data_IF_205710479213
#
_entry.id   IF_205710479213
#
_cell.length_a   1.000
_cell.length_b   1.000
_cell.length_c   1.000
_cell.angle_alpha   90.00
_cell.angle_beta   90.00
_cell.angle_gamma   90.00
#
_symmetry.space_group_name_H-M   'P 1'
#
loop_
_entity.id
_entity.type
_entity.pdbx_description
1 polymer ?
#
# COMPACT_ATOMS: atom_id res chain seq x y z
N UNK A 1 -12.68 -1.60 -10.56
CA UNK A 1 -12.23 -0.24 -10.48
C UNK A 1 -11.43 0.64 -11.80
N UNK A 2 -10.67 0.17 -12.95
CA UNK A 2 -10.02 0.65 -13.83
C UNK A 2 -9.95 -0.04 -14.97
N UNK A 3 -11.56 -1.05 -15.08
CA UNK A 3 -11.13 -1.95 -16.38
C UNK A 3 -11.68 -1.05 -17.75
N UNK A 4 -12.44 -0.06 -17.66
CA UNK A 4 -12.65 0.89 -18.49
C UNK A 4 -11.53 1.97 -18.81
N UNK A 5 -10.94 2.21 -17.82
CA UNK A 5 -9.88 3.55 -18.33
C UNK A 5 -8.74 3.04 -18.69
N UNK A 6 -8.59 3.42 -20.22
CA UNK A 6 -7.18 2.49 -20.97
C UNK A 6 -6.18 3.57 -20.16
N UNK A 7 -5.04 2.86 -20.02
CA UNK A 7 -3.81 3.25 -19.63
C UNK A 7 -3.23 4.69 -20.44
N UNK A 8 -3.29 5.60 -20.76
CA UNK A 8 -2.65 7.00 -20.98
C UNK A 8 -1.79 7.98 -20.29
N UNK A 9 -0.66 8.03 -21.11
CA UNK A 9 0.45 9.36 -20.51
C UNK A 9 -0.24 10.35 -20.65
N UNK A 10 -0.30 11.48 -19.62
CA UNK A 10 -1.00 12.91 -19.89
C UNK A 10 0.54 13.35 -20.43
N UNK A 11 -0.22 14.76 -21.66
CA UNK A 11 0.62 15.73 -22.40
C UNK A 11 1.92 16.33 -21.07
N UNK A 12 2.87 16.08 -21.25
CA UNK A 12 4.02 17.02 -20.47
C UNK A 12 3.54 18.95 -19.82
N UNK A 13 3.31 19.11 -21.13
CA UNK A 13 2.60 20.56 -21.20
C UNK A 13 1.29 20.80 -19.95
N UNK A 14 1.13 20.15 -20.43
CA UNK A 14 -0.84 19.76 -18.84
C UNK A 14 -0.54 19.42 -17.89
N UNK A 15 0.70 18.56 -17.43
CA UNK A 15 1.43 18.40 -16.19
C UNK A 15 1.94 19.94 -15.66
N UNK A 16 3.02 20.40 -16.54
CA UNK A 16 3.45 21.43 -16.06
C UNK A 16 2.55 22.77 -15.81
N UNK A 17 1.37 22.96 -16.38
CA UNK A 17 0.21 23.85 -16.27
C UNK A 17 -0.23 23.06 -14.81
N UNK A 18 -0.82 22.37 -14.72
CA UNK A 18 -1.08 21.42 -13.18
C UNK A 18 -0.17 22.07 -12.25
N UNK A 19 1.07 22.09 -12.37
CA UNK A 19 2.27 22.46 -11.17
C UNK A 19 1.92 23.76 -10.92
N UNK A 20 1.95 24.44 -12.27
CA UNK A 20 1.92 26.03 -12.37
C UNK A 20 0.60 26.85 -11.37
N UNK A 21 -0.58 26.16 -11.89
CA UNK A 21 -1.53 26.37 -11.32
C UNK A 21 -1.87 26.23 -9.70
N UNK A 22 -1.00 25.16 -9.36
CA UNK A 22 -1.02 24.69 -8.05
C UNK A 22 -0.46 25.93 -7.47
N UNK A 23 0.48 25.71 -7.78
CA UNK A 23 1.23 26.75 -6.97
C UNK A 23 1.18 28.67 -6.85
N UNK A 24 -0.04 29.16 -7.82
CA UNK A 24 -0.96 30.09 -7.72
C UNK A 24 -2.04 29.99 -6.47
N UNK A 25 -2.57 28.79 -6.16
CA UNK A 25 -3.78 28.33 -5.19
C UNK A 25 -2.59 28.14 -3.96
N UNK A 26 -1.67 27.05 -3.59
CA UNK A 26 -0.92 27.04 -3.04
C UNK A 26 0.08 27.77 -2.38
N UNK A 27 0.33 28.71 -1.91
CA UNK A 27 1.64 29.42 -1.73
C UNK A 27 2.96 29.09 -0.97
N UNK A 28 2.65 27.96 -0.55
CA UNK A 28 3.44 27.02 0.38
C UNK A 28 3.19 25.79 1.07
N UNK A 29 4.59 24.94 -0.19
CA UNK A 29 4.12 23.44 -0.35
C UNK A 29 5.25 22.33 0.41
N UNK A 30 4.96 22.07 1.14
CA UNK A 30 6.00 21.15 1.84
C UNK A 30 6.24 19.49 1.58
N UNK A 31 5.32 19.07 0.36
CA UNK A 31 5.24 17.69 0.25
C UNK A 31 3.71 17.63 -0.79
N UNK A 32 4.54 16.95 -1.98
CA UNK A 32 3.39 16.93 -2.97
C UNK A 32 3.16 15.42 -3.11
N UNK A 33 1.95 14.69 -3.67
CA UNK A 33 1.56 13.14 -3.76
C UNK A 33 1.37 13.32 -5.16
N UNK A 34 2.03 12.71 -6.27
CA UNK A 34 1.57 12.25 -7.48
C UNK A 34 0.47 11.46 -7.53
N UNK A 35 -0.55 11.82 -8.17
CA UNK A 35 -1.61 10.48 -7.94
C UNK A 35 -2.47 10.05 -9.08
N UNK A 36 -3.21 9.51 -9.75
CA UNK A 36 -3.64 8.79 -11.02
C UNK A 36 -2.63 7.64 -11.01
N UNK A 37 -2.80 6.85 -11.16
CA UNK A 37 -2.22 5.17 -11.22
C UNK A 37 -0.48 5.15 -10.69
N UNK A 38 -0.13 4.28 -11.76
CA UNK A 38 1.00 3.85 -11.40
C UNK A 38 2.59 5.06 -12.30
N UNK A 39 2.75 5.52 -11.30
CA UNK A 39 3.88 6.52 -11.82
C UNK A 39 4.78 6.40 -12.28
N UNK A 40 5.49 5.20 -11.70
CA UNK A 40 6.71 4.76 -11.74
C UNK A 40 6.37 3.47 -12.78
N UNK A 41 5.54 3.53 -13.69
CA UNK A 41 5.68 2.94 -14.82
C UNK A 41 6.26 3.76 -16.09
N UNK A 42 6.15 5.31 -15.81
CA UNK A 42 6.71 6.04 -16.86
C UNK A 42 8.39 6.07 -17.14
N UNK A 43 8.57 6.25 -18.20
CA UNK A 43 10.33 6.41 -18.47
C UNK A 43 10.89 7.20 -17.23
N UNK A 44 11.90 6.99 -16.73
CA UNK A 44 13.10 7.68 -15.53
C UNK A 44 12.89 9.21 -16.24
N UNK A 45 13.26 9.30 -17.67
CA UNK A 45 13.49 10.80 -18.12
C UNK A 45 12.49 11.59 -18.11
N UNK A 46 11.32 11.57 -18.15
CA UNK A 46 10.31 11.41 -18.09
C UNK A 46 9.62 12.13 -16.88
N UNK A 47 10.44 11.29 -15.59
CA UNK A 47 9.67 11.36 -14.59
C UNK A 47 10.63 12.54 -13.75
N UNK A 48 12.13 12.44 -14.16
CA UNK A 48 12.87 13.45 -14.00
C UNK A 48 12.55 15.14 -14.55
N UNK A 49 11.94 15.07 -15.73
CA UNK A 49 11.14 16.30 -16.17
C UNK A 49 10.21 17.17 -15.62
N UNK A 50 9.37 16.05 -15.16
CA UNK A 50 8.40 16.31 -14.18
C UNK A 50 9.02 16.41 -12.45
N UNK A 51 9.68 16.03 -11.79
CA UNK A 51 10.39 16.42 -10.89
C UNK A 51 11.70 17.69 -10.70
N UNK A 52 11.82 18.12 -11.89
CA UNK A 52 12.55 18.86 -11.98
C UNK A 52 11.73 20.55 -12.15
N UNK A 53 10.81 20.53 -12.82
CA UNK A 53 9.26 21.41 -12.83
C UNK A 53 8.84 21.35 -11.22
N UNK A 54 8.51 20.62 -10.49
CA UNK A 54 8.33 20.59 -9.39
C UNK A 54 9.33 21.27 -8.41
N UNK A 55 10.54 20.82 -8.46
CA UNK A 55 11.80 21.61 -7.84
C UNK A 55 11.97 22.80 -7.85
N UNK A 56 12.05 23.49 -8.88
CA UNK A 56 11.61 24.67 -9.64
C UNK A 56 10.48 25.63 -8.98
N UNK A 57 9.49 25.02 -9.48
CA UNK A 57 8.29 25.86 -9.25
C UNK A 57 7.65 25.78 -7.32
N UNK A 58 8.20 24.96 -6.52
CA UNK A 58 8.57 24.40 -5.39
C UNK A 58 9.32 24.21 -4.55
N UNK A 59 10.66 25.15 -4.98
CA UNK A 59 12.14 24.94 -4.02
C UNK A 59 12.28 24.82 -2.47
N UNK A 60 11.10 24.92 -2.30
CA UNK A 60 10.28 24.23 -0.54
C UNK A 60 10.01 23.35 -0.29
N UNK A 61 9.58 22.41 -1.56
CA UNK A 61 8.88 21.10 -0.96
C UNK A 61 10.70 20.25 -0.90
N UNK A 62 10.58 19.34 0.02
CA UNK A 62 11.53 18.81 0.63
C UNK A 62 10.98 17.40 0.37
N UNK A 63 9.69 16.88 0.28
CA UNK A 63 8.77 15.66 -0.39
C UNK A 63 8.30 15.21 -1.26
N UNK A 64 8.93 14.51 -2.32
CA UNK A 64 8.02 14.17 -3.07
C UNK A 64 7.39 12.75 -2.84
N UNK A 65 6.52 12.34 -3.16
CA UNK A 65 5.85 10.71 -3.32
C UNK A 65 4.81 10.70 -4.34
N UNK A 66 4.57 9.34 -4.47
CA UNK A 66 3.85 8.32 -5.46
C UNK A 66 3.52 7.00 -5.85
N UNK A 67 2.52 6.77 -6.40
CA UNK A 67 2.07 5.27 -6.49
C UNK A 67 3.32 4.83 -7.13
N UNK A 68 3.56 3.67 -7.10
CA UNK A 68 4.64 2.20 -7.66
C UNK A 68 4.05 1.34 -7.67
N UNK A 69 4.18 0.30 -8.41
CA UNK A 69 3.85 -0.94 -8.02
C UNK A 69 5.43 -1.76 -8.08
N UNK A 70 5.12 -2.42 -7.17
CA UNK A 70 6.88 -3.32 -6.65
C UNK A 70 7.84 -3.68 -7.76
N UNK A 71 6.32 -4.27 -8.66
CA UNK A 71 7.44 -4.47 -10.09
C UNK A 71 8.25 -3.91 -11.07
N UNK A 72 7.39 -2.52 -11.16
CA UNK A 72 8.46 -1.34 -11.96
C UNK A 72 9.29 -0.91 -11.26
N UNK A 73 9.59 -0.75 -9.28
CA UNK A 73 11.17 -0.57 -8.88
C UNK A 73 11.53 -1.81 -9.35
N UNK A 74 11.34 -2.93 -9.10
CA UNK A 74 12.24 -4.26 -9.65
C UNK A 74 12.25 -3.79 -11.43
N UNK A 75 11.66 -3.48 -12.19
CA UNK A 75 12.11 -2.99 -13.56
C UNK A 75 13.05 -1.81 -13.60
N UNK A 76 13.10 -0.93 -12.62
CA UNK A 76 14.02 -0.14 -13.18
C UNK A 76 15.20 -0.63 -12.31
N UNK A 77 16.69 0.18 -13.24
CA UNK A 77 17.56 -0.31 -12.59
C UNK A 77 17.95 1.01 -11.61
N UNK A 78 19.30 0.30 -10.30
CA UNK A 78 19.23 1.27 -9.15
C UNK A 78 19.91 2.51 -9.61
N UNK A 79 20.45 2.69 -10.84
CA UNK A 79 21.36 4.06 -11.20
C UNK A 79 19.86 4.99 -11.61
N UNK A 80 18.42 4.42 -12.19
CA UNK A 80 18.10 5.50 -12.45
C UNK A 80 16.86 5.80 -11.45
N UNK A 81 16.93 4.51 -10.15
CA UNK A 81 15.75 5.29 -9.03
C UNK A 81 17.01 5.98 -8.35
N UNK A 82 18.22 5.93 -7.90
CA UNK A 82 19.27 7.34 -7.12
C UNK A 82 19.06 8.17 -8.00
N UNK A 83 18.54 8.53 -9.41
CA UNK A 83 18.45 9.84 -10.43
C UNK A 83 16.89 10.20 -10.30
N UNK A 84 16.17 9.56 -9.96
CA UNK A 84 14.71 9.94 -9.01
C UNK A 84 15.01 10.47 -7.70
N UNK A 85 15.68 9.74 -7.07
CA UNK A 85 15.78 9.87 -5.35
C UNK A 85 16.37 11.69 -5.33
N UNK A 86 17.53 11.61 -6.46
CA UNK A 86 18.04 12.84 -6.33
C UNK A 86 17.43 14.03 -7.06
N UNK A 87 16.33 14.13 -7.52
CA UNK A 87 15.63 14.47 -8.06
C UNK A 87 14.06 15.14 -7.27
N UNK A 88 14.23 14.58 -5.78
CA UNK A 88 13.36 14.67 -4.81
C UNK A 88 12.41 13.71 -4.65
N UNK A 89 12.66 12.34 -5.34
CA UNK A 89 11.88 11.13 -5.11
C UNK A 89 11.94 10.82 -3.79
N UNK A 90 10.63 11.01 -2.59
CA UNK A 90 11.69 10.73 -1.05
C UNK A 90 10.77 9.51 -0.59
N UNK A 91 9.42 9.35 -1.20
CA UNK A 91 8.44 7.90 -1.12
C UNK A 91 7.84 7.32 -1.81
N UNK A 92 7.62 6.23 -2.21
CA UNK A 92 6.70 4.98 -2.96
C UNK A 92 5.82 4.51 -2.40
N UNK A 93 4.21 4.67 -2.20
CA UNK A 93 3.36 4.45 -1.81
C UNK A 93 2.89 2.55 -3.06
N UNK A 94 3.19 1.38 -2.36
CA UNK A 94 2.81 0.35 -3.25
C UNK A 94 1.87 -1.14 -2.70
N UNK A 95 1.17 -1.37 -3.32
CA UNK A 95 0.06 -2.03 -3.01
C UNK A 95 0.92 -3.35 -2.64
N UNK A 96 1.13 -4.50 -1.91
CA UNK A 96 2.32 -5.44 -1.45
C UNK A 96 0.30 -6.92 -1.85
N UNK A 97 -0.28 -6.34 -0.98
CA UNK A 97 -1.81 -7.04 -0.58
C UNK A 97 -1.78 -8.19 0.07
N UNK A 98 -0.67 -9.09 -0.33
CA UNK A 98 -0.28 -10.27 0.46
C UNK A 98 0.95 -10.75 0.46
N UNK A 99 1.39 -11.80 1.19
CA UNK A 99 2.82 -12.39 1.03
C UNK A 99 2.59 -14.01 0.68
N UNK A 100 1.40 -14.14 0.40
CA UNK A 100 0.97 -15.52 -0.01
C UNK A 100 0.75 -15.82 -1.81
N UNK A 101 1.65 -16.47 -1.94
CA UNK A 101 1.54 -16.59 -3.61
C UNK A 101 -0.01 -17.10 -4.06
N UNK A 102 -0.45 -18.02 -3.61
CA UNK A 102 -2.06 -18.29 -3.84
C UNK A 102 -2.79 -17.26 -3.94
N UNK A 103 -2.56 -16.63 -2.94
CA UNK A 103 -3.88 -15.11 -2.82
C UNK A 103 -3.45 -14.01 -3.76
N UNK A 104 -2.00 -13.78 -4.43
CA UNK A 104 -1.66 -12.96 -4.69
C UNK A 104 -1.71 -13.35 -6.43
N UNK A 105 -1.95 -14.70 -7.04
CA UNK A 105 -2.40 -15.23 -7.96
C UNK A 105 -3.67 -15.27 -7.71
N UNK A 106 -4.71 -15.32 -7.22
CA UNK A 106 -6.11 -15.59 -7.03
C UNK A 106 -6.93 -13.95 -7.71
N UNK A 107 -6.04 -12.93 -7.01
CA UNK A 107 -6.11 -11.70 -6.75
C UNK A 107 -5.99 -11.17 -8.10
N UNK A 108 -4.68 -11.45 -8.93
CA UNK A 108 -4.15 -11.59 -10.17
C UNK A 108 -3.32 -10.43 -10.17
N UNK A 109 -2.37 -10.37 -9.01
CA UNK A 109 -1.83 -9.22 -8.72
C UNK A 109 -0.83 -9.10 -9.83
N UNK A 110 -0.41 -10.04 -10.34
CA UNK A 110 0.65 -10.14 -11.29
C UNK A 110 2.35 -9.88 -10.82
N UNK A 111 2.45 -10.30 -9.35
CA UNK A 111 3.66 -9.93 -8.61
C UNK A 111 3.50 -11.10 -7.50
N UNK A 112 5.07 -11.63 -8.03
CA UNK A 112 5.48 -13.06 -7.00
C UNK A 112 6.10 -11.81 -5.44
N UNK A 113 6.39 -12.68 -4.09
CA UNK A 113 6.97 -12.57 -2.82
C UNK A 113 8.34 -11.87 -3.05
N UNK A 114 8.78 -13.39 -4.11
CA UNK A 114 10.38 -13.13 -4.71
C UNK A 114 10.45 -11.45 -5.58
N UNK A 115 9.66 -11.48 -6.19
CA UNK A 115 9.20 -9.92 -7.63
C UNK A 115 9.36 -9.10 -6.30
N UNK A 116 8.73 -9.39 -5.15
CA UNK A 116 8.43 -7.87 -4.45
C UNK A 116 9.88 -7.22 -3.44
N UNK A 117 9.60 -8.61 -3.07
CA UNK A 117 11.48 -8.91 -2.21
C UNK A 117 12.61 -8.05 -3.30
N UNK A 118 12.73 -8.55 -4.36
CA UNK A 118 13.66 -8.04 -5.41
C UNK A 118 13.28 -6.39 -5.66
N UNK A 119 12.21 -6.22 -5.77
CA UNK A 119 11.55 -4.35 -5.76
C UNK A 119 11.78 -3.40 -4.74
N UNK A 120 11.61 -4.00 -3.40
CA UNK A 120 11.91 -2.98 -1.97
C UNK A 120 13.57 -3.18 -2.09
N UNK A 121 14.50 -4.06 -2.52
CA UNK A 121 16.01 -3.90 -2.05
C UNK A 121 16.58 -3.01 -3.04
N UNK A 122 15.93 -3.05 -4.75
CA UNK A 122 16.17 -1.65 -5.20
C UNK A 122 15.93 -0.39 -4.61
N UNK A 123 14.63 -0.29 -4.21
CA UNK A 123 14.70 0.61 -3.56
C UNK A 123 15.35 1.29 -2.44
N UNK A 124 15.62 -0.03 -2.08
CA UNK A 124 16.14 0.70 -0.50
C UNK A 124 17.84 0.70 -1.40
N UNK A 125 18.63 0.24 -1.94
CA UNK A 125 19.72 0.68 -2.79
C UNK A 125 19.72 1.72 -3.05
N UNK A 126 18.36 2.41 -3.56
CA UNK A 126 18.83 3.41 -3.68
C UNK A 126 18.28 4.66 -3.44
N UNK A 127 18.38 4.41 -1.95
CA UNK A 127 17.88 5.46 -0.84
C UNK A 127 16.17 5.72 -0.86
N UNK A 128 15.35 5.35 -1.62
CA UNK A 128 13.85 5.67 -1.55
C UNK A 128 13.39 5.04 -0.73
N UNK A 129 12.83 5.76 0.22
CA UNK A 129 11.41 4.76 0.99
C UNK A 129 10.33 4.74 0.29
N UNK A 130 9.70 3.18 1.01
CA UNK A 130 8.65 2.11 0.63
C UNK A 130 7.53 2.20 2.05
N UNK A 131 6.51 2.40 1.07
CA UNK A 131 5.14 2.46 1.97
C UNK A 131 4.85 1.46 1.12
N UNK A 132 4.58 0.19 1.92
CA UNK A 132 3.89 -0.80 1.55
C UNK A 132 2.36 -1.00 1.93
N UNK A 133 1.22 -1.65 1.55
CA UNK A 133 -0.12 -1.55 1.84
C UNK A 133 -0.11 -3.28 1.74
N UNK A 134 -1.15 -4.10 2.89
CA UNK A 134 -1.47 -5.41 2.72
C UNK A 134 -3.07 -5.36 3.24
N UNK A 135 -4.03 -6.17 2.65
CA UNK A 135 -5.37 -5.84 3.00
C UNK A 135 -5.41 -7.68 3.79
N UNK A 136 -5.90 -6.86 5.00
CA UNK A 136 -6.61 -8.07 6.18
C UNK A 136 -7.57 -8.80 5.35
N UNK A 137 -7.95 -10.20 5.88
CA UNK A 137 -9.07 -10.54 5.02
C UNK A 137 -8.75 -11.17 3.76
N UNK A 138 -7.89 -10.59 2.89
CA UNK A 138 -7.88 -10.85 1.33
C UNK A 138 -7.71 -12.33 0.58
N UNK A 139 -7.13 -12.99 1.83
CA UNK A 139 -7.13 -14.42 1.69
C UNK A 139 -8.87 -15.49 1.72
N UNK A 140 -9.25 -14.54 1.88
CA UNK A 140 -10.81 -14.99 2.71
C UNK A 140 -10.73 -16.41 3.57
N UNK A 141 -12.09 -16.59 4.33
CA UNK A 141 -11.77 -17.76 5.15
C UNK A 141 -11.13 -18.86 5.13
N UNK A 142 -10.53 -19.31 4.06
CA UNK A 142 -9.96 -20.50 3.51
C UNK A 142 -8.26 -20.31 3.71
N UNK A 143 -7.57 -19.31 3.30
CA UNK A 143 -6.63 -18.52 3.26
C UNK A 143 -6.25 -17.59 3.88
N UNK A 144 -6.81 -17.33 5.50
CA UNK A 144 -6.85 -16.11 6.40
C UNK A 144 -5.51 -16.73 7.10
N UNK A 145 -4.76 -18.07 7.12
CA UNK A 145 -3.91 -18.07 8.39
C UNK A 145 -2.23 -18.24 7.42
N UNK A 146 -2.42 -18.62 5.67
CA UNK A 146 -1.75 -18.89 5.02
C UNK A 146 -1.08 -17.49 4.59
N UNK A 147 -2.01 -16.57 4.56
CA UNK A 147 -1.71 -15.42 3.99
C UNK A 147 -1.26 -14.62 5.12
N UNK A 148 -1.81 -14.50 5.95
CA UNK A 148 -1.02 -13.53 7.14
C UNK A 148 0.33 -13.78 7.54
N UNK A 149 0.65 -15.39 7.90
CA UNK A 149 1.91 -16.24 8.01
C UNK A 149 3.08 -15.47 6.76
N UNK A 150 2.39 -15.39 5.58
CA UNK A 150 3.56 -15.76 4.76
C UNK A 150 3.68 -13.96 4.50
N UNK A 151 3.14 -13.01 4.23
CA UNK A 151 2.49 -11.58 4.61
C UNK A 151 3.97 -11.55 5.51
N UNK A 152 3.53 -11.50 7.02
CA UNK A 152 4.36 -11.50 8.08
C UNK A 152 6.00 -11.78 7.42
N UNK A 153 6.28 -13.14 7.16
CA UNK A 153 7.31 -13.20 6.64
C UNK A 153 7.77 -12.38 5.86
N UNK A 154 7.23 -12.77 4.57
CA UNK A 154 7.99 -11.60 3.38
C UNK A 154 8.05 -10.00 3.45
N UNK A 155 7.05 -9.19 5.02
CA UNK A 155 7.47 -7.55 5.72
C UNK A 155 8.23 -7.84 6.65
N UNK A 156 9.04 -9.20 7.00
CA UNK A 156 10.28 -9.01 7.61
C UNK A 156 11.74 -9.60 7.07
N UNK A 157 11.79 -9.70 5.95
CA UNK A 157 12.83 -9.71 4.93
C UNK A 157 12.61 -8.59 4.17
N UNK A 158 11.28 -7.77 3.90
CA UNK A 158 11.75 -6.75 3.19
C UNK A 158 11.55 -5.18 4.15
N UNK A 159 11.53 -5.68 5.18
CA UNK A 159 11.35 -4.23 6.14
C UNK A 159 11.02 -2.81 6.04
N UNK A 160 9.72 -2.33 5.63
CA UNK A 160 8.91 -1.13 4.98
C UNK A 160 9.31 0.14 5.65
N UNK A 161 9.64 0.94 5.57
CA UNK A 161 9.99 2.50 6.19
C UNK A 161 8.99 2.57 6.59
N UNK A 162 7.51 1.95 6.09
CA UNK A 162 5.89 2.45 6.21
C UNK A 162 5.18 1.34 6.00
N UNK A 163 3.85 0.70 6.73
CA UNK A 163 3.21 -0.18 6.46
C UNK A 163 1.64 0.40 6.20
N UNK A 164 0.87 0.66 5.21
CA UNK A 164 -0.16 0.73 5.70
C UNK A 164 -1.66 -0.70 5.50
N UNK A 165 -2.55 -0.46 6.29
CA UNK A 165 -3.22 -1.94 6.63
C UNK A 165 -4.38 -1.70 6.80
N UNK A 166 -5.23 -2.59 6.11
CA UNK A 166 -6.51 -2.02 5.58
C UNK A 166 -7.54 -3.73 5.47
N UNK A 167 -8.23 -3.28 6.46
CA UNK A 167 -9.49 -4.62 6.06
C UNK A 167 -9.87 -4.70 4.69
N UNK A 168 -10.15 -5.85 3.84
CA UNK A 168 -10.77 -6.09 2.49
C UNK A 168 -12.15 -5.22 2.80
N UNK A 169 -12.53 -4.47 1.63
CA UNK A 169 -13.82 -4.06 1.39
C UNK A 169 -14.77 -4.44 0.08
N UNK A 170 -15.72 -5.08 -0.04
CA UNK A 170 -15.76 -5.52 -1.33
C UNK A 170 -16.45 -4.55 -1.98
N UNK A 171 -16.15 -4.22 -3.25
CA UNK A 171 -16.63 -3.10 -4.15
C UNK A 171 -17.46 -3.35 -5.09
N UNK A 172 -18.78 -2.54 -5.25
CA UNK A 172 -19.63 -3.19 -6.20
C UNK A 172 -19.34 -3.23 -7.33
N UNK A 173 -19.77 -4.18 -8.31
CA UNK A 173 -19.03 -4.67 -9.96
C UNK A 173 -17.82 -4.88 -10.15
N UNK A 174 -17.17 -5.65 -9.06
CA UNK A 174 -16.16 -6.13 -8.99
C UNK A 174 -15.96 -8.12 -9.03
N UNK A 175 -14.76 -8.47 -9.53
CA UNK A 175 -14.94 -9.63 -9.58
C UNK A 175 -15.15 -10.80 -8.66
N UNK A 176 -14.73 -9.90 -7.38
CA UNK A 176 -15.03 -10.56 -6.29
C UNK A 176 -15.94 -10.29 -5.58
N UNK A 177 -17.09 -9.21 -5.78
CA UNK A 177 -18.61 -9.20 -5.32
C UNK A 177 -19.40 -10.48 -5.97
N UNK A 178 -18.87 -10.68 -7.25
CA UNK A 178 -19.27 -11.86 -7.76
C UNK A 178 -19.07 -13.47 -7.49
N UNK A 179 -17.31 -13.18 -6.84
CA UNK A 179 -17.48 -14.47 -6.21
C UNK A 179 -17.64 -14.70 -4.67
N UNK A 180 -18.17 -13.73 -4.17
CA UNK A 180 -18.85 -13.49 -2.61
C UNK A 180 -20.21 -14.40 -3.20
N UNK A 181 -20.92 -13.63 -3.89
CA UNK A 181 -22.56 -13.74 -4.62
C UNK A 181 -22.43 -15.26 -4.86
N UNK A 182 -21.20 -16.00 -5.64
CA UNK A 182 -21.40 -17.58 -6.03
C UNK A 182 -21.16 -18.59 -4.74
N UNK A 183 -20.09 -17.57 -3.86
CA UNK A 183 -19.95 -18.61 -2.83
C UNK A 183 -18.46 -19.31 -2.74
N UNK A 184 -18.19 -18.53 -4.03
CA UNK A 184 -16.46 -19.07 -4.56
C UNK A 184 -15.82 -18.07 -3.66
N UNK A 185 -15.88 -17.38 -3.27
CA UNK A 185 -14.97 -16.62 -2.25
C UNK A 185 -15.91 -16.44 -0.90
N UNK A 186 -15.18 -17.12 0.26
CA UNK A 186 -16.10 -16.66 1.61
C UNK A 186 -15.40 -15.87 2.46
N UNK A 187 -15.81 -14.48 2.34
CA UNK A 187 -15.16 -13.73 3.72
C UNK A 187 -14.62 -13.98 4.90
N UNK A 188 -13.53 -13.42 4.98
CA UNK A 188 -13.09 -13.63 6.65
C UNK A 188 -14.00 -12.74 7.70
N UNK A 189 -14.14 -13.79 8.36
CA UNK A 189 -14.55 -13.10 9.91
C UNK A 189 -14.54 -12.23 10.22
N UNK A 190 -14.87 -11.23 10.99
CA UNK A 190 -13.81 -9.91 11.72
C UNK A 190 -12.93 -10.45 12.81
N UNK A 191 -13.34 -11.67 13.35
CA UNK A 191 -12.43 -12.82 14.30
C UNK A 191 -11.22 -12.88 13.66
N UNK A 192 -11.37 -13.48 11.92
CA UNK A 192 -10.25 -13.43 11.49
C UNK A 192 -9.22 -12.39 11.31
N UNK A 193 -10.11 -11.23 10.98
CA UNK A 193 -9.49 -9.86 10.17
C UNK A 193 -8.79 -9.34 12.07
N UNK A 194 -9.31 -9.64 12.46
CA UNK A 194 -8.43 -9.31 14.29
C UNK A 194 -7.09 -10.23 14.54
N UNK A 195 -7.47 -11.41 13.92
CA UNK A 195 -6.56 -12.21 14.42
C UNK A 195 -5.51 -12.39 13.57
N UNK A 196 -5.53 -12.02 11.86
CA UNK A 196 -4.70 -11.76 11.22
C UNK A 196 -3.28 -10.52 11.16
N UNK A 197 -4.76 -9.67 12.14
CA UNK A 197 -3.73 -8.59 12.80
C UNK A 197 -2.79 -8.54 14.07
N UNK A 198 -3.17 -9.26 14.56
CA UNK A 198 -2.73 -9.56 15.95
C UNK A 198 -1.30 -10.34 15.56
N UNK A 199 -1.15 -11.68 14.90
CA UNK A 199 -0.83 -12.33 14.54
C UNK A 199 0.54 -11.56 13.85
N UNK A 200 0.37 -10.43 12.78
CA UNK A 200 1.31 -9.51 12.21
C UNK A 200 1.70 -8.87 12.69
N UNK A 201 1.52 -8.46 14.00
CA UNK A 201 1.97 -7.45 15.21
C UNK A 201 3.21 -8.37 16.51
N UNK A 202 2.14 -9.70 16.66
CA UNK A 202 3.47 -10.44 17.34
C UNK A 202 4.18 -11.18 16.73
N UNK A 203 4.51 -11.10 15.65
CA UNK A 203 5.25 -12.18 14.65
C UNK A 203 6.40 -11.22 13.66
N UNK A 204 5.50 -9.70 13.72
CA UNK A 204 6.70 -8.89 13.30
C UNK A 204 7.82 -8.56 13.87
N UNK A 205 9.29 -8.82 13.18
CA UNK A 205 10.20 -8.15 13.78
C UNK A 205 11.18 -7.05 14.02
N UNK A 206 11.37 -6.44 15.07
CA UNK A 206 11.95 -5.00 15.94
C UNK A 206 12.87 -4.60 14.37
N UNK A 207 12.15 -3.37 13.63
CA UNK A 207 12.81 -2.64 12.86
C UNK A 207 11.52 -1.32 13.16
N UNK A 208 12.25 0.01 12.67
CA UNK A 208 11.30 0.66 12.49
C UNK A 208 10.79 0.95 11.57
N UNK A 209 9.28 1.12 11.93
CA UNK A 209 8.54 1.74 10.62
C UNK A 209 7.27 2.16 11.60
N UNK A 210 6.46 3.02 10.39
CA UNK A 210 5.50 3.91 10.58
C UNK A 210 4.57 2.79 10.24
N UNK A 211 3.15 2.48 11.29
CA UNK A 211 1.73 1.86 11.46
C UNK A 211 0.88 2.79 10.83
N UNK A 212 0.33 2.64 9.59
CA UNK A 212 -0.98 2.80 9.05
C UNK A 212 -1.97 2.01 9.49
N UNK A 213 -2.45 1.68 10.44
CA UNK A 213 -3.83 1.06 10.81
C UNK A 213 -4.95 1.79 11.50
N UNK A 214 -5.01 3.24 10.97
CA UNK A 214 -6.40 4.12 11.17
C UNK A 214 -7.06 4.42 9.65
N UNK A 215 -7.37 3.22 8.97
CA UNK A 215 -8.02 2.91 7.74
C UNK A 215 -9.26 3.27 8.47
N UNK A 216 -10.74 4.10 7.28
CA UNK A 216 -11.81 3.93 7.79
C UNK A 216 -12.45 2.30 7.65
N UNK A 217 -12.15 1.30 7.37
CA UNK A 217 -12.52 0.17 7.17
C UNK A 217 -12.18 -0.65 8.04
N UNK A 218 -10.67 -0.61 8.89
CA UNK A 218 -10.64 -1.58 9.78
C UNK A 218 -11.26 -1.43 11.21
N UNK A 219 -11.76 -2.64 11.87
CA UNK A 219 -12.11 -3.19 13.03
C UNK A 219 -11.26 -2.21 14.34
N UNK A 220 -10.27 -2.41 14.28
CA UNK A 220 -9.10 -1.07 15.71
C UNK A 220 -8.64 -0.13 14.64
N UNK A 221 -8.67 1.03 15.26
CA UNK A 221 -7.95 1.83 14.96
C UNK A 221 -6.59 2.09 15.60
N UNK A 222 -5.68 2.19 14.75
CA UNK A 222 -4.64 2.18 15.16
C UNK A 222 -3.25 2.69 14.31
N UNK A 223 -2.36 3.77 15.12
CA UNK A 223 -1.58 4.47 13.98
C UNK A 223 0.01 4.98 14.88
N UNK A 224 0.69 4.66 14.44
CA UNK A 224 2.17 4.71 15.42
C UNK A 224 4.03 4.34 15.02
N UNK A 225 4.38 4.33 15.90
CA UNK A 225 5.99 3.45 15.31
C UNK A 225 6.18 2.21 15.97
N UNK A 226 6.28 1.53 15.30
CA UNK A 226 6.64 0.03 15.66
C UNK A 226 8.36 -0.09 15.61
N UNK A 227 8.72 -0.76 17.22
CA UNK A 227 8.44 -1.41 17.47
C UNK A 227 7.74 -1.05 18.89
N UNK A 228 7.69 0.19 19.41
CA UNK A 228 7.48 1.19 20.13
C UNK A 228 5.95 0.91 20.50
N UNK A 229 5.08 1.24 20.10
CA UNK A 229 3.53 0.71 20.09
C UNK A 229 2.92 -0.26 19.86
N UNK A 230 3.37 -1.02 19.83
CA UNK A 230 3.33 -2.65 19.38
C UNK A 230 2.28 -3.14 20.96
N UNK A 231 2.97 -3.12 22.40
CA UNK A 231 1.79 -3.18 22.77
C UNK A 231 0.64 -2.81 23.29
N UNK A 232 0.80 -1.42 22.89
CA UNK A 232 -0.23 -0.96 22.73
C UNK A 232 -1.41 -1.06 21.80
N UNK A 233 -1.15 -1.73 20.67
CA UNK A 233 -2.24 -2.38 19.65
C UNK A 233 -2.41 -3.55 19.79
N UNK A 234 -1.28 -4.37 20.20
CA UNK A 234 -1.40 -5.97 20.82
C UNK A 234 -3.27 -5.46 21.67
N UNK A 235 -3.24 -4.77 23.01
CA UNK A 235 -4.09 -4.87 23.85
C UNK A 235 -5.55 -4.19 23.28
N UNK A 236 -5.55 -3.39 22.16
CA UNK A 236 -6.64 -2.97 21.87
C UNK A 236 -6.88 -4.14 20.73
N UNK A 237 -6.38 -4.85 20.18
CA UNK A 237 -7.23 -5.45 19.24
C UNK A 237 -7.60 -7.18 20.19
N UNK A 238 -7.07 -7.58 21.55
CA UNK A 238 -7.64 -8.35 22.59
C UNK A 238 -8.67 -8.26 22.89
N UNK A 239 -8.97 -6.65 23.13
CA UNK A 239 -10.08 -6.05 24.11
C UNK A 239 -11.15 -6.24 22.71
N UNK A 240 -10.76 -5.72 21.35
CA UNK A 240 -11.66 -6.15 20.55
C UNK A 240 -12.06 -7.39 20.06
N UNK A 241 -11.31 -8.73 20.56
CA UNK A 241 -11.52 -9.92 20.15
C UNK A 241 -12.25 -10.36 21.62
N UNK A 242 -12.27 -9.82 22.77
CA UNK A 242 -12.61 -10.11 23.73
C UNK A 242 -14.08 -10.09 23.73
N UNK A 243 -14.63 -8.35 23.06
CA UNK A 243 -15.98 -7.68 23.17
C UNK A 243 -16.80 -8.22 22.02
N UNK A 244 -15.87 -8.78 21.12
CA UNK A 244 -16.45 -9.65 19.51
C UNK A 244 -17.52 -10.82 20.45
N UNK A 245 -18.14 -11.10 20.58
CA UNK A 245 -19.11 -12.41 20.69
C UNK A 245 -19.31 -13.00 19.41
N UNK A 246 -18.85 -14.40 19.55
CA UNK A 246 -18.70 -15.33 18.15
C UNK A 246 -20.49 -15.44 17.67
N UNK A 247 -20.55 -14.36 17.12
CA UNK A 247 -21.74 -14.43 16.32
C UNK A 247 -21.55 -14.55 14.65
N UNK A 248 -22.07 -15.62 14.37
CA UNK A 248 -22.34 -15.65 12.31
C UNK A 248 -22.51 -14.62 12.06
N UNK A 249 -21.67 -14.38 11.06
CA UNK A 249 -22.17 -13.66 9.77
C UNK A 249 -22.78 -12.05 9.93
N UNK A 250 -22.10 -10.76 10.46
CA UNK A 250 -21.96 -9.91 9.55
C UNK A 250 -20.88 -9.22 8.43
N UNK A 251 -21.53 -9.71 7.53
CA UNK A 251 -21.10 -8.77 6.15
C UNK A 251 -21.13 -7.49 6.11
N UNK A 252 -19.91 -7.05 6.23
CA UNK A 252 -19.49 -5.89 6.32
C UNK A 252 -19.88 -5.39 5.16
N UNK A 253 -20.85 -4.43 5.02
CA UNK A 253 -21.55 -3.79 3.89
C UNK A 253 -21.35 -2.63 3.95
N UNK A 254 -20.87 -2.39 2.80
CA UNK A 254 -20.02 -0.84 2.18
C UNK A 254 -20.81 0.11 3.04
N UNK A 255 -19.65 0.89 3.09
CA UNK A 255 -19.06 2.35 3.04
C UNK A 255 -19.47 3.15 1.86
N UNK A 256 -20.51 4.15 1.78
CA UNK A 256 -20.54 4.42 0.16
C UNK A 256 -19.92 6.09 0.60
N UNK A 257 -18.91 5.67 -0.53
CA UNK A 257 -17.66 7.08 -1.34
C UNK A 257 -18.79 7.82 -2.17
#
# INVERSE_FOLDING_TARGET
>A
MFREKRFRIRKIEKIFRDIEEARQIYPYIRSIFLIDGNVLALKTEFLLKILGKISVTFPECSKIAFYAGLNDLRRKCVKELKQLKQAGLALVYTGLESGDPVTLERIKKGLTPEQARKGMEKAKAAGIEVLVSIIFGIGGQERSREHIVDTTRLLNIMKPEQLALMALTIQPGTELQKQVETGEFIQATPLQILEEEKYLLENLADFDTIYWGDHANNIVSSRGRLPASRDLFLKKIDHAIADHPVTKQEVLVTSPW
#
